data_IF_964744456692
#
_entry.id   IF_964744456692
#
_cell.length_a   1.000
_cell.length_b   1.000
_cell.length_c   1.000
_cell.angle_alpha   90.00
_cell.angle_beta   90.00
_cell.angle_gamma   90.00
#
_symmetry.space_group_name_H-M   'P 1'
#
loop_
_entity.id
_entity.type
_entity.pdbx_description
1 polymer ?
#
# COMPACT_ATOMS: atom_id res chain seq x y z
N UNK A 1 38.47 -32.16 -8.32
CA UNK A 1 37.24 -31.73 -7.38
C UNK A 1 36.45 -30.63 -8.11
N UNK A 2 35.46 -30.74 -8.83
CA UNK A 2 34.75 -29.27 -9.56
C UNK A 2 33.66 -29.29 -8.88
N UNK A 3 33.53 -28.48 -7.38
CA UNK A 3 31.69 -28.75 -7.21
C UNK A 3 30.99 -28.04 -7.96
N UNK A 4 30.27 -28.36 -8.98
CA UNK A 4 29.22 -27.88 -9.43
C UNK A 4 27.96 -27.39 -8.71
N UNK A 5 28.14 -25.91 -8.31
CA UNK A 5 26.70 -25.77 -7.61
C UNK A 5 25.80 -24.86 -8.55
N UNK A 6 24.92 -25.71 -9.75
CA UNK A 6 23.96 -25.43 -10.05
C UNK A 6 23.02 -24.86 -8.56
N UNK A 7 23.19 -23.49 -8.53
CA UNK A 7 22.66 -22.48 -7.79
C UNK A 7 21.57 -22.80 -8.60
N UNK A 8 19.89 -23.19 -8.86
CA UNK A 8 18.92 -23.46 -9.58
C UNK A 8 18.60 -21.41 -9.01
N UNK A 9 18.30 -20.97 -9.59
CA UNK A 9 17.70 -19.88 -9.64
C UNK A 9 16.41 -19.56 -8.92
N UNK A 10 16.43 -18.65 -7.67
CA UNK A 10 15.37 -19.13 -6.60
C UNK A 10 13.88 -18.88 -7.79
N UNK A 11 14.34 -18.06 -8.79
CA UNK A 11 12.90 -17.62 -9.89
C UNK A 11 12.20 -19.15 -10.28
N UNK A 12 12.95 -20.05 -10.56
CA UNK A 12 12.88 -20.87 -11.23
C UNK A 12 12.18 -22.24 -10.77
N UNK A 13 11.98 -22.09 -9.36
CA UNK A 13 10.91 -23.48 -8.68
C UNK A 13 9.69 -22.98 -9.41
N UNK A 14 8.71 -23.85 -8.90
CA UNK A 14 7.96 -24.19 -8.82
C UNK A 14 6.49 -23.61 -8.16
N UNK A 15 6.99 -23.07 -6.75
CA UNK A 15 6.84 -21.87 -6.28
C UNK A 15 6.91 -20.79 -6.62
N UNK A 16 8.20 -20.07 -7.13
CA UNK A 16 8.41 -18.67 -7.77
C UNK A 16 7.46 -18.70 -9.13
N UNK A 17 7.77 -19.62 -9.71
CA UNK A 17 6.66 -19.73 -10.98
C UNK A 17 5.14 -19.67 -10.81
N UNK A 18 4.49 -20.43 -9.61
CA UNK A 18 3.07 -19.90 -9.23
C UNK A 18 2.89 -18.34 -8.64
N UNK A 19 3.58 -18.00 -7.88
CA UNK A 19 3.73 -17.15 -7.52
C UNK A 19 4.11 -15.27 -8.84
N UNK A 20 4.95 -16.09 -9.38
CA UNK A 20 4.85 -14.99 -10.57
C UNK A 20 3.60 -15.10 -11.72
N UNK A 21 2.52 -16.30 -11.60
CA UNK A 21 1.51 -16.75 -12.37
C UNK A 21 0.60 -15.28 -11.69
N UNK A 22 0.34 -15.98 -9.72
CA UNK A 22 -0.77 -15.01 -9.07
C UNK A 22 -0.18 -13.78 -9.31
N UNK A 23 1.25 -13.27 -9.82
CA UNK A 23 0.89 -11.69 -9.36
C UNK A 23 0.66 -11.14 -10.87
N UNK A 24 0.54 -12.20 -11.87
CA UNK A 24 0.49 -11.81 -12.83
C UNK A 24 -1.26 -11.46 -13.40
N UNK A 25 -1.84 -12.68 -12.53
CA UNK A 25 -2.80 -12.72 -12.94
C UNK A 25 -3.90 -11.52 -11.53
N UNK A 26 -3.19 -11.50 -10.76
CA UNK A 26 -3.49 -10.15 -10.04
C UNK A 26 -3.64 -8.86 -10.34
N UNK A 27 -2.06 -8.43 -10.37
CA UNK A 27 -1.62 -7.10 -10.89
C UNK A 27 -1.89 -6.76 -12.43
N UNK A 28 -2.89 -6.03 -13.02
CA UNK A 28 -3.10 -5.97 -14.12
C UNK A 28 -1.52 -5.31 -14.92
N UNK A 29 -0.70 -4.79 -14.29
CA UNK A 29 0.34 -3.67 -14.97
C UNK A 29 1.74 -4.75 -13.99
N UNK A 30 2.36 -5.34 -13.60
CA UNK A 30 3.45 -6.14 -12.82
C UNK A 30 4.47 -4.92 -13.29
N UNK A 31 5.16 -4.83 -14.31
CA UNK A 31 6.14 -4.12 -14.95
C UNK A 31 5.88 -2.88 -14.19
N UNK A 32 5.33 -2.12 -13.42
CA UNK A 32 5.07 -1.21 -12.65
C UNK A 32 5.95 -1.14 -11.44
N UNK A 33 6.27 -2.51 -10.80
CA UNK A 33 6.95 -2.81 -9.33
C UNK A 33 8.62 -2.85 -10.21
N UNK A 34 8.51 -3.38 -11.44
CA UNK A 34 9.88 -3.33 -12.12
C UNK A 34 10.46 -2.12 -11.86
N UNK A 35 9.50 -1.44 -12.66
CA UNK A 35 9.84 0.19 -13.41
C UNK A 35 10.05 0.95 -11.77
N UNK A 36 9.24 1.36 -10.74
CA UNK A 36 9.72 1.43 -9.56
C UNK A 36 10.82 1.04 -9.07
N UNK A 37 11.67 0.15 -8.99
CA UNK A 37 13.05 -0.86 -8.87
C UNK A 37 14.05 -0.08 -9.32
N UNK A 38 13.86 0.41 -10.60
CA UNK A 38 14.58 1.02 -11.69
C UNK A 38 14.90 2.28 -11.26
N UNK A 39 13.83 3.28 -11.12
CA UNK A 39 13.74 4.87 -10.31
C UNK A 39 14.76 4.90 -9.48
N UNK A 40 14.99 3.76 -8.35
CA UNK A 40 14.83 3.95 -6.88
C UNK A 40 16.66 3.01 -7.04
N UNK A 41 17.20 2.63 -7.67
CA UNK A 41 18.19 1.69 -8.39
C UNK A 41 19.57 2.36 -7.53
N UNK A 42 19.58 3.71 -7.13
CA UNK A 42 20.58 4.04 -6.22
C UNK A 42 20.31 4.28 -4.78
N UNK A 43 18.76 4.69 -4.98
CA UNK A 43 18.50 4.25 -3.29
C UNK A 43 18.52 3.25 -2.57
N UNK A 44 19.49 3.09 -1.43
CA UNK A 44 19.49 1.69 -0.75
C UNK A 44 18.86 1.59 0.12
N UNK A 45 18.28 2.51 0.54
CA UNK A 45 17.00 2.44 1.44
C UNK A 45 15.44 1.67 0.73
N UNK A 46 15.65 2.52 -0.19
CA UNK A 46 13.83 1.81 -0.74
C UNK A 46 14.12 0.76 -1.43
N UNK A 47 15.49 0.12 -2.50
CA UNK A 47 15.99 -0.83 -2.65
C UNK A 47 15.48 -2.35 -1.81
N UNK A 48 16.52 -2.14 -1.16
CA UNK A 48 15.91 -2.94 0.40
C UNK A 48 14.57 -3.18 0.71
N UNK A 49 13.75 -2.35 0.83
CA UNK A 49 12.39 -2.32 0.85
C UNK A 49 11.03 -2.78 -0.21
N UNK A 50 11.93 -2.29 -1.34
CA UNK A 50 11.24 -2.70 -2.52
C UNK A 50 11.86 -4.55 -2.72
N UNK A 51 13.23 -5.19 -2.77
CA UNK A 51 13.23 -6.39 -2.49
C UNK A 51 12.95 -7.23 -1.36
N UNK A 52 12.12 -6.48 -0.70
CA UNK A 52 11.91 -7.30 0.36
C UNK A 52 10.46 -7.82 0.01
N UNK A 53 9.61 -6.39 -0.52
CA UNK A 53 7.74 -6.63 -0.68
C UNK A 53 7.91 -7.52 -1.81
N UNK A 54 9.15 -7.40 -2.85
CA UNK A 54 8.83 -8.32 -4.03
C UNK A 54 9.10 -10.47 -4.00
N UNK A 55 10.41 -10.28 -2.83
CA UNK A 55 10.21 -11.45 -2.08
C UNK A 55 8.78 -11.74 -1.59
N UNK A 56 8.33 -11.17 -0.62
CA UNK A 56 7.08 -11.52 -0.02
C UNK A 56 6.19 -11.83 -0.96
N UNK A 57 5.75 -11.04 -2.12
CA UNK A 57 5.06 -10.80 -3.43
C UNK A 57 5.30 -12.53 -4.00
N UNK A 58 6.42 -13.08 -3.94
CA UNK A 58 6.83 -14.19 -4.58
C UNK A 58 6.38 -15.33 -3.73
N UNK A 59 6.46 -15.41 -2.83
CA UNK A 59 6.45 -16.19 -2.04
C UNK A 59 7.41 -16.76 -0.67
N UNK A 60 8.27 -15.62 -0.91
CA UNK A 60 10.63 -16.40 -0.72
C UNK A 60 10.59 -15.24 1.07
N UNK A 61 10.32 -16.11 2.14
CA UNK A 61 10.20 -15.59 3.13
C UNK A 61 8.89 -14.67 4.03
N UNK A 62 8.98 -13.64 4.29
CA UNK A 62 8.08 -13.39 5.05
C UNK A 62 6.80 -12.86 3.75
N UNK A 63 5.39 -12.75 4.63
CA UNK A 63 4.61 -12.26 3.67
C UNK A 63 4.36 -10.83 3.62
N UNK A 64 3.30 -10.20 2.63
CA UNK A 64 3.11 -8.96 2.39
C UNK A 64 2.32 -8.55 3.64
N UNK A 65 1.70 -9.41 4.70
CA UNK A 65 0.75 -9.12 5.72
C UNK A 65 1.96 -9.26 6.91
N UNK A 66 2.82 -9.62 6.87
CA UNK A 66 4.33 -9.83 7.73
C UNK A 66 5.27 -8.46 7.78
N UNK A 67 5.45 -8.75 6.30
CA UNK A 67 5.80 -6.98 5.91
C UNK A 67 5.29 -5.63 6.58
N UNK A 68 3.73 -5.79 6.81
CA UNK A 68 2.84 -4.47 7.18
C UNK A 68 2.52 -4.69 8.52
N UNK A 69 2.33 -5.50 9.13
CA UNK A 69 1.84 -5.86 10.76
C UNK A 69 2.92 -6.40 11.65
N UNK A 70 3.98 -7.05 11.30
CA UNK A 70 5.09 -7.39 11.74
C UNK A 70 6.22 -6.39 12.13
N UNK A 71 6.40 -5.75 11.07
CA UNK A 71 7.76 -4.91 11.32
C UNK A 71 7.57 -4.17 12.73
N UNK A 72 8.51 -4.21 13.20
CA UNK A 72 8.28 -3.37 14.68
C UNK A 72 8.23 -1.72 14.29
N UNK A 73 7.80 -0.97 13.43
CA UNK A 73 7.42 0.18 13.55
C UNK A 73 6.15 0.20 13.48
N UNK A 74 5.42 -0.97 12.92
CA UNK A 74 4.06 -1.01 12.86
C UNK A 74 3.30 -1.40 13.74
N UNK A 75 4.07 -2.60 14.43
CA UNK A 75 4.08 -3.32 15.51
C UNK A 75 3.54 -2.75 16.61
N UNK A 76 4.34 -1.68 16.79
CA UNK A 76 4.15 -0.26 17.83
C UNK A 76 2.58 0.34 17.84
N UNK A 77 2.59 1.01 17.03
CA UNK A 77 0.67 1.22 16.38
C UNK A 77 0.19 0.44 16.74
N UNK A 78 0.23 -0.75 16.26
CA UNK A 78 -1.21 -1.73 16.93
C UNK A 78 -1.44 -1.66 18.21
N UNK A 79 -0.15 -1.79 18.90
CA UNK A 79 0.15 -2.50 20.42
C UNK A 79 -0.76 -1.22 21.50
N UNK A 80 -0.99 0.17 20.68
CA UNK A 80 -1.88 1.03 21.52
C UNK A 80 -3.61 0.54 21.30
N UNK A 81 -3.85 -0.23 20.42
CA UNK A 81 -5.31 -0.85 19.82
C UNK A 81 -5.95 -1.83 21.11
N UNK A 82 -6.85 -2.09 21.02
CA UNK A 82 -7.42 -3.00 21.54
C UNK A 82 -7.51 -4.10 21.07
N UNK A 83 -7.82 -4.92 21.48
CA UNK A 83 -7.90 -6.41 20.51
C UNK A 83 -8.50 -6.26 19.26
N UNK A 84 -10.34 -6.37 19.60
CA UNK A 84 -11.00 -5.95 18.81
C UNK A 84 -10.49 -4.97 17.64
N UNK A 85 -10.00 -3.89 18.34
CA UNK A 85 -9.31 -2.72 17.12
C UNK A 85 -8.35 -3.27 16.47
N UNK A 86 -8.08 -4.42 16.74
CA UNK A 86 -6.40 -4.97 15.78
C UNK A 86 -6.92 -5.50 15.14
N UNK A 87 -8.21 -7.01 15.68
CA UNK A 87 -8.61 -7.71 14.77
C UNK A 87 -9.27 -6.96 13.60
N UNK A 88 -10.10 -6.02 13.76
CA UNK A 88 -11.03 -5.40 13.08
C UNK A 88 -10.04 -4.48 11.65
N UNK A 89 -8.70 -4.07 11.85
CA UNK A 89 -8.28 -3.46 11.20
C UNK A 89 -7.21 -4.13 10.33
N UNK A 90 -6.92 -5.31 11.09
CA UNK A 90 -6.23 -6.52 10.26
C UNK A 90 -7.49 -7.38 9.25
N UNK A 91 -8.37 -6.89 9.34
CA UNK A 91 -9.27 -7.47 7.89
C UNK A 91 -9.68 -6.43 7.33
N UNK A 92 -8.69 -6.37 6.11
CA UNK A 92 -9.16 -5.56 5.01
C UNK A 92 -10.67 -5.09 4.74
N UNK A 93 -11.91 -6.09 4.23
CA UNK A 93 -12.82 -6.23 4.18
C UNK A 93 -13.83 -5.11 4.89
N UNK A 94 -13.49 -5.41 5.96
CA UNK A 94 -14.41 -5.04 6.85
C UNK A 94 -14.17 -3.25 6.87
N UNK A 95 -13.46 -2.50 6.42
CA UNK A 95 -13.26 -1.36 6.80
C UNK A 95 -12.92 -0.60 5.28
N UNK A 96 -13.63 0.44 5.16
CA UNK A 96 -13.79 1.27 4.11
C UNK A 96 -11.97 1.58 3.19
N UNK A 97 -11.73 1.67 2.28
CA UNK A 97 -10.80 1.66 1.69
C UNK A 97 -9.92 0.91 1.55
N UNK A 98 -8.74 0.70 0.88
CA UNK A 98 -7.57 -0.11 0.20
C UNK A 98 -6.41 -0.09 0.87
N UNK A 99 -6.09 -1.73 1.70
CA UNK A 99 -4.71 -1.77 2.00
C UNK A 99 -3.72 -2.23 1.22
N UNK A 100 -4.50 -3.04 0.23
CA UNK A 100 -3.84 -4.06 -1.08
C UNK A 100 -2.70 -3.26 -1.89
N UNK A 101 -1.54 -3.71 -1.79
CA UNK A 101 -0.20 -3.45 -2.23
C UNK A 101 -0.69 -2.88 -3.81
N UNK A 102 -1.53 -3.92 -4.41
CA UNK A 102 -2.36 -3.67 -6.03
C UNK A 102 -2.34 -2.40 -6.40
N UNK A 103 -3.81 -2.43 -5.27
CA UNK A 103 -4.98 -0.79 -5.42
C UNK A 103 -3.55 -0.11 -5.03
N UNK A 104 -2.74 0.14 -4.10
CA UNK A 104 -2.04 0.94 -4.13
C UNK A 104 -0.89 2.11 -4.97
N UNK A 105 -0.36 0.66 -5.90
CA UNK A 105 0.36 0.72 -7.25
C UNK A 105 -0.25 1.01 -8.20
N UNK A 106 -1.42 0.45 -8.68
CA UNK A 106 -2.20 1.14 -9.66
C UNK A 106 -2.70 2.17 -9.60
N UNK A 107 -3.12 2.72 -8.63
CA UNK A 107 -4.21 4.11 -8.44
C UNK A 107 -3.72 5.17 -9.46
N UNK A 108 -2.20 5.19 -8.83
CA UNK A 108 -1.33 6.76 -9.97
C UNK A 108 -1.56 6.37 -11.31
N UNK A 109 -1.09 5.11 -11.84
CA UNK A 109 -1.28 5.34 -13.31
C UNK A 109 -2.37 5.06 -13.71
N UNK A 110 -3.66 4.68 -13.51
CA UNK A 110 -5.32 4.57 -13.40
C UNK A 110 -5.42 5.89 -13.75
N UNK A 111 -5.30 6.50 -12.50
CA UNK A 111 -5.50 7.98 -12.26
C UNK A 111 -4.43 9.32 -12.82
N UNK A 112 -3.27 8.82 -14.09
CA UNK A 112 -2.05 10.15 -14.30
C UNK A 112 -2.04 10.84 -13.01
N UNK A 113 -2.01 10.35 -11.86
CA UNK A 113 -1.73 11.50 -10.81
C UNK A 113 0.22 11.50 -10.39
N UNK A 114 0.11 12.54 -9.27
CA UNK A 114 1.29 12.55 -8.91
C UNK A 114 1.99 10.81 -8.33
N UNK A 115 1.12 10.51 -7.90
CA UNK A 115 1.46 8.71 -7.59
C UNK A 115 1.99 7.93 -8.53
N UNK A 116 1.67 8.36 -10.11
CA UNK A 116 2.02 7.73 -11.15
C UNK A 116 3.79 7.33 -11.36
N UNK A 117 3.72 6.09 -11.81
CA UNK A 117 5.06 5.75 -11.40
C UNK A 117 5.92 6.15 -12.43
N UNK A 118 6.80 7.29 -12.67
CA UNK A 118 7.41 8.00 -13.12
C UNK A 118 8.78 8.92 -12.85
N UNK A 119 9.79 8.63 -13.76
CA UNK A 119 10.87 9.65 -13.33
C UNK A 119 11.06 10.65 -12.58
N UNK A 120 10.09 11.40 -13.13
CA UNK A 120 10.24 12.71 -12.85
C UNK A 120 9.16 13.09 -11.33
N UNK A 121 9.05 11.93 -10.61
CA UNK A 121 8.01 11.69 -9.38
C UNK A 121 8.57 10.96 -8.43
N UNK A 122 10.06 11.07 -8.18
CA UNK A 122 10.72 10.69 -7.26
C UNK A 122 10.60 10.30 -6.17
N UNK A 123 10.14 11.39 -5.72
CA UNK A 123 9.83 11.86 -4.61
C UNK A 123 8.68 11.06 -4.05
N UNK A 124 7.76 10.90 -4.95
CA UNK A 124 6.62 10.50 -4.21
C UNK A 124 6.23 8.80 -4.57
N UNK A 125 7.39 8.58 -5.79
CA UNK A 125 7.68 6.99 -5.47
C UNK A 125 7.56 6.40 -4.38
N UNK A 126 8.78 7.33 -4.18
CA UNK A 126 9.08 6.52 -2.70
C UNK A 126 8.32 6.67 -1.63
N UNK A 127 6.96 7.49 -1.36
CA UNK A 127 6.48 7.45 -0.49
C UNK A 127 5.24 6.47 -0.94
N UNK A 128 5.29 6.36 -2.20
CA UNK A 128 4.33 5.07 -2.80
C UNK A 128 4.16 3.34 -1.95
N UNK A 129 5.76 3.13 -1.68
CA UNK A 129 6.54 2.11 -1.55
C UNK A 129 6.45 2.20 0.32
N UNK A 130 6.36 3.52 0.81
CA UNK A 130 6.36 3.46 2.44
C UNK A 130 4.97 2.95 2.52
N UNK A 131 3.87 3.57 1.80
CA UNK A 131 2.22 3.41 1.70
C UNK A 131 1.99 2.11 1.61
N UNK A 132 2.90 1.09 1.03
CA UNK A 132 2.53 -0.82 0.47
C UNK A 132 2.86 -1.79 1.88
N UNK A 133 4.27 -1.03 2.49
CA UNK A 133 4.82 -1.71 3.50
C UNK A 133 4.19 -1.10 4.98
N UNK A 134 3.26 -0.19 5.29
CA UNK A 134 3.00 0.33 6.14
C UNK A 134 1.21 -0.22 6.72
N UNK A 135 1.50 -0.89 7.28
CA UNK A 135 0.09 -1.52 8.25
C UNK A 135 -1.31 -0.40 8.66
N UNK A 136 -0.49 0.46 8.82
CA UNK A 136 -1.66 1.69 9.86
C UNK A 136 -2.03 2.37 8.65
N UNK A 137 -1.20 2.04 7.38
CA UNK A 137 -2.20 3.06 6.03
C UNK A 137 -3.28 1.98 5.56
N UNK A 138 -4.56 3.07 5.15
CA UNK A 138 -5.36 2.88 4.05
C UNK A 138 -5.72 4.01 3.11
N UNK A 139 -6.33 3.10 1.64
CA UNK A 139 -6.18 4.24 0.38
C UNK A 139 -7.77 4.43 0.38
N UNK A 140 -8.37 5.76 0.54
CA UNK A 140 -9.70 5.50 0.34
C UNK A 140 -9.51 5.73 -0.74
N UNK A 141 -10.81 5.22 -1.83
CA UNK A 141 -10.87 6.06 -3.30
C UNK A 141 -12.43 5.63 -3.11
N UNK A 142 -12.76 7.22 -3.64
CA UNK A 142 -13.98 7.08 -4.52
C UNK A 142 -14.07 6.39 -6.00
N UNK A 143 -14.44 5.97 -6.45
CA UNK A 143 -15.10 5.36 -7.97
C UNK A 143 -15.96 6.29 -8.35
N UNK A 144 -15.13 6.08 -10.03
CA UNK A 144 -16.67 6.77 -11.08
C UNK A 144 -17.45 6.00 -11.17
N UNK A 145 -18.58 6.32 -11.51
CA UNK A 145 -19.70 5.85 -11.65
C UNK A 145 -20.14 4.59 -12.81
N UNK A 146 -19.00 3.91 -12.89
CA UNK A 146 -18.98 3.15 -13.84
C UNK A 146 -18.45 1.15 -12.96
N UNK A 147 -19.30 1.45 -11.69
CA UNK A 147 -18.94 -0.08 -11.14
C UNK A 147 -17.57 -0.30 -10.32
N UNK A 148 -17.38 -1.39 -10.15
CA UNK A 148 -16.43 -2.43 -9.79
C UNK A 148 -15.03 -2.45 -10.99
N UNK A 149 -14.58 -1.52 -11.22
CA UNK A 149 -13.54 -0.78 -12.33
C UNK A 149 -13.43 0.17 -13.18
N UNK A 150 -14.75 0.82 -12.42
CA UNK A 150 -15.05 2.51 -12.95
C UNK A 150 -13.55 3.57 -12.46
N UNK A 151 -12.78 4.39 -13.06
CA UNK A 151 -11.31 5.08 -12.95
C UNK A 151 -12.45 5.85 -11.14
N UNK A 152 -11.18 5.99 -10.58
CA UNK A 152 -11.69 6.35 -9.58
C UNK A 152 -11.25 7.92 -9.76
N UNK A 153 -12.29 8.67 -9.26
CA UNK A 153 -13.09 9.94 -9.75
C UNK A 153 -11.92 10.91 -8.10
N UNK A 154 -11.72 10.96 -6.93
CA UNK A 154 -11.13 11.18 -6.04
C UNK A 154 -10.42 9.76 -4.93
N UNK A 155 -8.88 10.25 -4.48
CA UNK A 155 -8.58 9.67 -3.72
C UNK A 155 -8.19 10.34 -1.99
N UNK A 156 -7.88 9.83 -0.74
CA UNK A 156 -6.71 9.89 -0.09
C UNK A 156 -6.37 8.60 0.88
N UNK A 157 -5.16 9.48 1.27
CA UNK A 157 -5.10 8.26 2.51
C UNK A 157 -5.52 8.76 3.83
N UNK A 158 -5.70 7.31 4.29
CA UNK A 158 -6.35 7.58 5.88
C UNK A 158 -5.05 6.36 6.47
N UNK A 159 -4.26 7.44 7.73
CA UNK A 159 -3.13 7.03 8.36
C UNK A 159 -3.60 6.89 9.97
N UNK A 160 -3.82 5.62 10.24
CA UNK A 160 -3.99 5.85 11.92
C UNK A 160 -2.06 6.14 12.15
N UNK A 161 -2.93 6.85 13.12
CA UNK A 161 -1.23 8.03 13.86
C UNK A 161 -1.50 8.06 15.33
N UNK A 162 -0.08 8.31 15.82
CA UNK A 162 -0.31 8.62 17.62
C UNK A 162 -0.57 9.64 17.92
N UNK A 163 -1.75 10.41 18.24
CA UNK A 163 -1.52 11.67 18.47
C UNK A 163 -1.48 11.61 20.36
N UNK A 164 -0.32 12.45 20.49
CA UNK A 164 0.20 12.87 21.89
C UNK A 164 -0.81 14.37 22.10
N UNK A 165 -1.72 14.07 23.63
CA UNK A 165 -2.25 15.31 24.12
C UNK A 165 -1.61 15.47 25.10
N UNK A 166 -0.16 15.58 25.03
CA UNK A 166 0.71 15.73 26.39
C UNK A 166 1.04 14.47 27.29
N UNK A 167 0.15 14.13 27.33
CA UNK A 167 0.46 13.06 29.04
C UNK A 167 -0.10 11.17 28.33
N UNK A 168 -0.62 11.16 27.20
CA UNK A 168 -1.41 9.82 26.40
C UNK A 168 -0.87 10.22 24.48
N UNK A 169 -0.23 8.77 25.00
CA UNK A 169 -0.48 8.63 23.40
C UNK A 169 -1.98 7.85 22.93
N UNK A 170 -2.54 8.76 22.09
CA UNK A 170 -4.05 7.96 21.86
C UNK A 170 -4.00 7.66 20.12
N UNK A 171 -3.99 6.68 19.86
CA UNK A 171 -4.45 6.31 18.06
C UNK A 171 -5.65 7.45 17.92
N UNK A 172 -5.00 7.67 16.67
CA UNK A 172 -6.29 8.75 16.11
C UNK A 172 -6.17 8.58 14.96
N UNK A 173 -7.00 8.81 13.75
CA UNK A 173 -7.04 8.81 12.38
C UNK A 173 -6.52 10.15 11.75
N UNK A 174 -5.90 10.26 10.42
CA UNK A 174 -5.27 11.40 9.95
C UNK A 174 -5.72 10.78 8.74
N UNK A 175 -6.69 11.76 8.23
CA UNK A 175 -6.97 11.83 6.41
C UNK A 175 -6.28 12.82 6.04
N UNK A 176 -5.13 12.62 5.29
CA UNK A 176 -4.25 13.12 4.22
C UNK A 176 -4.93 13.93 3.05
N UNK A 177 -4.51 14.69 2.74
CA UNK A 177 -5.01 15.74 1.38
C UNK A 177 -5.57 14.47 0.16
N UNK A 178 -6.51 14.97 0.36
CA UNK A 178 -7.28 14.19 -1.10
C UNK A 178 -7.00 14.97 -2.66
N UNK A 179 -6.94 14.15 -3.46
CA UNK A 179 -6.40 14.41 -4.75
C UNK A 179 -7.79 13.96 -5.91
N UNK A 180 -7.76 14.55 -6.51
CA UNK A 180 -9.02 14.30 -7.84
C UNK A 180 -7.82 13.94 -9.32
N UNK A 181 -8.44 13.62 -9.76
CA UNK A 181 -8.04 12.90 -10.89
C UNK A 181 -8.14 13.82 -12.14
N UNK A 182 -6.96 13.91 -12.88
CA UNK A 182 -6.85 15.04 -14.35
C UNK A 182 -6.07 16.30 -13.56
N UNK A 183 -5.78 16.27 -12.59
CA UNK A 183 -4.99 17.36 -12.14
C UNK A 183 -6.02 18.64 -11.76
N UNK A 184 -7.43 18.39 -11.36
CA UNK A 184 -8.46 19.21 -10.77
C UNK A 184 -8.05 18.88 -8.97
N UNK A 185 -8.59 20.14 -8.42
CA UNK A 185 -9.12 19.89 -6.75
C UNK A 185 -10.39 19.23 -6.97
N UNK A 186 -10.38 18.02 -6.08
CA UNK A 186 -11.60 17.64 -5.26
C UNK A 186 -12.48 18.30 -5.29
N UNK A 187 -13.74 18.09 -5.45
CA UNK A 187 -15.55 18.55 -5.38
C UNK A 187 -15.52 18.79 -3.71
N UNK A 188 -16.76 19.74 -3.43
CA UNK A 188 -17.34 19.34 -1.94
C UNK A 188 -17.51 18.25 -1.58
N UNK A 189 -18.07 17.79 -2.54
CA UNK A 189 -19.03 16.26 -2.57
C UNK A 189 -18.07 14.98 -2.07
N UNK A 190 -17.16 14.93 -2.73
CA UNK A 190 -16.11 14.02 -2.80
C UNK A 190 -15.14 14.04 -1.62
N UNK A 191 -15.17 15.37 -1.03
CA UNK A 191 -14.58 15.60 0.07
C UNK A 191 -15.41 15.26 1.17
N UNK A 192 -16.69 15.12 1.23
CA UNK A 192 -17.52 14.76 2.27
C UNK A 192 -17.26 13.75 2.72
N UNK A 193 -17.42 12.83 1.61
CA UNK A 193 -17.82 11.20 1.05
C UNK A 193 -16.18 10.38 1.76
N UNK A 194 -15.19 10.95 1.14
CA UNK A 194 -13.69 10.89 1.85
C UNK A 194 -14.24 10.72 3.47
N UNK A 195 -14.41 11.84 3.51
CA UNK A 195 -14.40 12.24 5.45
C UNK A 195 -15.43 11.60 6.18
N UNK A 196 -16.49 11.10 4.97
CA UNK A 196 -17.46 9.82 5.67
C UNK A 196 -16.67 8.34 5.54
N UNK A 197 -15.72 7.78 4.70
CA UNK A 197 -15.35 6.87 5.02
C UNK A 197 -14.17 6.92 6.17
N UNK A 198 -13.44 7.81 6.43
CA UNK A 198 -12.48 8.15 7.80
C UNK A 198 -13.49 8.01 8.93
N UNK A 199 -14.64 8.94 8.62
CA UNK A 199 -15.87 8.11 10.09
C UNK A 199 -16.08 7.09 10.33
N UNK A 200 -16.52 6.40 9.02
CA UNK A 200 -16.92 4.94 9.50
C UNK A 200 -16.00 3.67 9.98
N UNK A 201 -14.46 4.80 9.38
CA UNK A 201 -13.17 3.36 10.52
C UNK A 201 -13.36 4.05 11.33
N UNK A 202 -13.28 5.46 11.99
CA UNK A 202 -13.38 5.65 13.49
C UNK A 202 -14.22 5.24 14.04
N UNK A 203 -15.70 5.20 13.80
CA UNK A 203 -16.77 4.58 14.76
C UNK A 203 -16.96 3.12 14.75
N UNK A 204 -15.74 2.59 14.06
CA UNK A 204 -15.55 0.73 14.52
C UNK A 204 -14.51 0.75 15.35
N UNK A 205 -13.29 1.79 15.30
CA UNK A 205 -12.21 1.65 16.13
C UNK A 205 -13.30 1.73 17.76
#
# INVERSE_FOLDING_TARGET
EAAGMDSESPLLTASGQQALQDLCATWRRPHLVLRFIQIHQKDRVVRSLASRMLRALLGDGESLQDLRFKDPRNAAVFQLLTAEQRELWMQPAALPGSSKAEDLFMVGEDSGTCLAINDKNKGQNRALLGYCAQGNVRLALLNGDGGSGGASRCRAVIRLVLASDGSREQPALFLERAYAFAGAEPGDQDLVELRNQARHVAGRM
#
